data_IF_070987742118
#
_entry.id   IF_070987742118
#
_cell.length_a   1.000
_cell.length_b   1.000
_cell.length_c   1.000
_cell.angle_alpha   90.00
_cell.angle_beta   90.00
_cell.angle_gamma   90.00
#
_symmetry.space_group_name_H-M   'P 1'
#
loop_
_entity.id
_entity.type
_entity.pdbx_description
1 polymer ?
#
# COMPACT_ATOMS: atom_id res chain seq x y z
N UNK A 1 -8.22 -18.06 -11.96
CA UNK A 1 -8.80 -16.16 -12.13
C UNK A 1 -9.89 -16.03 -10.72
N UNK A 2 -10.47 -16.90 -10.29
CA UNK A 2 -11.25 -16.65 -9.67
C UNK A 2 -10.87 -16.62 -8.43
N UNK A 3 -9.75 -17.40 -7.80
CA UNK A 3 -9.19 -17.17 -6.25
C UNK A 3 -8.13 -16.10 -6.55
N UNK A 4 -7.46 -15.26 -7.01
CA UNK A 4 -6.69 -14.00 -7.49
C UNK A 4 -7.48 -12.91 -7.21
N UNK A 5 -8.84 -12.65 -7.95
CA UNK A 5 -10.09 -11.71 -7.41
C UNK A 5 -10.07 -11.88 -5.88
N UNK A 6 -10.62 -13.18 -5.46
CA UNK A 6 -10.80 -13.23 -3.82
C UNK A 6 -9.63 -12.51 -3.07
N UNK A 7 -8.05 -12.94 -3.16
CA UNK A 7 -7.16 -11.98 -2.98
C UNK A 7 -7.14 -11.03 -2.96
N UNK A 8 -7.44 -10.40 -4.22
CA UNK A 8 -7.63 -9.07 -4.18
C UNK A 8 -8.82 -8.18 -3.99
N UNK A 9 -9.77 -8.89 -3.38
CA UNK A 9 -10.98 -8.36 -2.85
C UNK A 9 -10.72 -7.94 -0.94
N UNK A 10 -10.24 -9.22 -0.16
CA UNK A 10 -9.26 -9.40 0.64
C UNK A 10 -8.63 -8.36 1.01
N UNK A 11 -7.63 -7.94 0.38
CA UNK A 11 -6.61 -6.60 0.01
C UNK A 11 -7.66 -5.48 0.03
N UNK A 12 -8.05 -5.35 -0.42
CA UNK A 12 -8.71 -3.85 -0.56
C UNK A 12 -9.36 -3.28 0.69
N UNK A 13 -10.29 -4.81 1.64
CA UNK A 13 -10.92 -4.63 2.69
C UNK A 13 -9.80 -4.26 4.00
N UNK A 14 -8.61 -5.00 4.15
CA UNK A 14 -7.31 -4.64 4.83
C UNK A 14 -6.83 -3.04 4.58
N UNK A 15 -6.46 -3.20 3.40
CA UNK A 15 -5.99 -1.70 3.56
C UNK A 15 -7.14 -0.42 3.89
N UNK A 16 -8.61 -0.47 3.27
CA UNK A 16 -9.56 0.28 3.36
C UNK A 16 -9.84 -0.02 5.34
N UNK A 17 -9.29 -0.90 6.29
CA UNK A 17 -9.60 -1.15 7.34
C UNK A 17 -8.43 -0.22 7.95
N UNK A 18 -6.88 -0.30 7.26
CA UNK A 18 -5.79 -0.18 7.67
C UNK A 18 -6.11 1.52 7.78
N UNK A 19 -6.59 2.00 6.71
CA UNK A 19 -6.44 3.80 6.67
C UNK A 19 -7.28 4.27 7.18
N UNK A 20 -8.23 3.78 8.25
CA UNK A 20 -9.46 4.03 8.93
C UNK A 20 -8.81 3.92 9.99
N UNK A 21 -8.57 2.80 10.34
CA UNK A 21 -7.86 3.06 11.92
C UNK A 21 -6.65 4.32 11.81
N UNK A 22 -5.50 3.72 10.79
CA UNK A 22 -4.61 5.56 10.46
C UNK A 22 -5.18 6.89 11.36
N UNK A 23 -6.41 6.88 10.61
CA UNK A 23 -7.13 8.34 10.67
C UNK A 23 -7.14 8.62 12.15
N UNK A 24 -8.35 7.19 12.72
CA UNK A 24 -8.61 7.40 13.90
C UNK A 24 -7.46 7.86 14.82
N UNK A 25 -6.48 7.14 15.22
CA UNK A 25 -5.50 7.12 16.00
C UNK A 25 -4.77 8.65 15.71
N UNK A 26 -4.31 9.00 14.31
CA UNK A 26 -4.10 10.31 14.55
C UNK A 26 -4.59 11.14 15.10
N UNK A 27 -5.72 10.85 14.66
CA UNK A 27 -7.06 12.48 15.02
C UNK A 27 -6.84 12.14 17.10
N UNK A 28 -6.99 11.20 17.33
CA UNK A 28 -6.72 10.92 18.93
C UNK A 28 -5.45 11.06 19.77
N UNK A 29 -4.19 10.72 19.23
CA UNK A 29 -3.31 10.88 19.94
C UNK A 29 -2.32 11.35 18.68
N UNK A 30 -2.21 11.92 17.73
CA UNK A 30 -1.06 12.34 17.00
C UNK A 30 -0.47 11.42 16.44
N UNK A 31 -0.09 12.66 15.23
CA UNK A 31 0.36 11.59 13.83
C UNK A 31 1.84 10.73 14.52
N UNK A 32 2.34 11.39 15.27
CA UNK A 32 3.78 10.94 15.81
C UNK A 32 3.65 9.71 16.80
N UNK A 33 2.80 9.89 17.09
CA UNK A 33 2.74 8.55 18.71
C UNK A 33 1.71 7.58 17.75
N UNK A 34 1.12 7.98 17.17
CA UNK A 34 0.40 7.00 16.09
C UNK A 34 1.27 6.02 15.24
N UNK A 35 2.10 6.86 14.75
CA UNK A 35 2.96 5.97 13.84
C UNK A 35 3.70 5.32 14.07
N UNK A 36 4.23 5.76 15.56
CA UNK A 36 5.53 4.86 16.87
C UNK A 36 4.37 3.83 17.12
N UNK A 37 3.20 3.94 17.38
CA UNK A 37 2.73 2.13 17.89
C UNK A 37 2.70 1.53 16.81
N UNK A 38 2.19 2.02 15.16
CA UNK A 38 2.05 1.51 14.03
C UNK A 38 3.44 0.50 13.84
N UNK A 39 4.84 1.51 14.24
CA UNK A 39 5.60 1.18 13.67
C UNK A 39 5.89 -0.47 14.94
N UNK A 40 6.10 -0.77 15.99
CA UNK A 40 6.04 -1.53 16.76
C UNK A 40 5.41 -2.34 16.46
N UNK A 41 3.82 -2.55 15.92
CA UNK A 41 3.27 -3.45 15.67
C UNK A 41 3.43 -3.80 14.48
N UNK A 42 4.30 -3.27 13.22
CA UNK A 42 4.54 -3.78 11.81
C UNK A 42 5.95 -4.67 12.12
N UNK A 43 6.99 -4.34 13.51
CA UNK A 43 8.02 -4.95 13.77
C UNK A 43 7.51 -6.24 14.23
N UNK A 44 6.30 -6.39 15.09
CA UNK A 44 5.73 -7.66 15.88
C UNK A 44 5.34 -8.82 14.88
N UNK A 45 4.51 -8.21 13.53
CA UNK A 45 4.27 -8.53 12.96
C UNK A 45 5.48 -9.47 12.18
N UNK A 46 5.91 -8.52 11.26
CA UNK A 46 7.43 -9.22 10.81
C UNK A 46 7.97 -9.74 11.40
N UNK A 47 8.35 -9.98 12.16
CA UNK A 47 9.20 -11.20 13.25
C UNK A 47 8.35 -12.55 13.26
N UNK A 48 6.80 -12.48 13.38
CA UNK A 48 6.15 -13.40 13.48
C UNK A 48 6.06 -13.84 12.27
N UNK A 49 6.11 -13.37 11.35
CA UNK A 49 6.10 -13.61 9.77
C UNK A 49 7.60 -14.35 9.24
N UNK A 50 8.87 -14.21 9.81
CA UNK A 50 10.09 -14.88 9.86
C UNK A 50 10.20 -15.66 10.55
N UNK A 51 9.73 -15.91 11.64
CA UNK A 51 9.43 -17.21 12.24
C UNK A 51 9.22 -18.26 11.79
N UNK A 52 7.47 -17.78 11.04
CA UNK A 52 7.02 -18.42 10.44
C UNK A 52 7.84 -19.28 9.33
N UNK A 53 8.02 -18.71 8.26
CA UNK A 53 9.01 -18.56 6.95
C UNK A 53 10.26 -19.98 7.67
N UNK A 54 10.38 -19.46 9.12
CA UNK A 54 11.90 -20.36 9.29
C UNK A 54 11.33 -22.08 9.67
N UNK A 55 10.48 -21.19 10.25
CA UNK A 55 9.83 -23.39 10.54
C UNK A 55 9.05 -24.38 9.59
N UNK A 56 8.52 -23.20 8.25
CA UNK A 56 8.22 -24.31 7.22
C UNK A 56 9.76 -24.78 6.45
N UNK A 57 11.15 -24.47 6.76
CA UNK A 57 11.94 -24.44 5.90
C UNK A 57 12.21 -23.87 4.92
N UNK A 58 11.80 -22.62 4.95
CA UNK A 58 11.97 -21.73 3.61
C UNK A 58 13.37 -21.49 3.37
N UNK A 59 13.96 -21.28 2.07
CA UNK A 59 15.38 -21.03 2.23
C UNK A 59 15.59 -19.59 2.10
N UNK A 60 16.20 -18.53 3.03
CA UNK A 60 16.66 -17.46 3.16
C UNK A 60 17.70 -17.06 2.43
N UNK A 61 17.58 -17.61 1.45
CA UNK A 61 18.97 -17.35 0.67
C UNK A 61 19.15 -15.55 -0.10
N UNK A 62 20.45 -15.26 -0.30
CA UNK A 62 20.98 -13.59 -0.22
C UNK A 62 20.88 -14.27 -2.31
N UNK A 63 19.76 -13.48 -2.94
CA UNK A 63 20.10 -13.61 -4.39
C UNK A 63 20.26 -12.16 -4.59
N UNK A 64 20.66 -11.67 -5.79
CA UNK A 64 21.12 -10.67 -6.64
C UNK A 64 19.98 -9.40 -6.60
N UNK A 65 18.34 -10.25 -6.35
CA UNK A 65 17.29 -9.75 -6.79
C UNK A 65 16.58 -8.58 -5.50
N UNK A 66 17.40 -9.51 -4.63
CA UNK A 66 16.95 -9.09 -3.07
C UNK A 66 16.49 -7.57 -2.11
N UNK A 67 17.70 -7.15 -3.30
CA UNK A 67 17.38 -5.25 -3.24
C UNK A 67 16.25 -4.60 -3.79
N UNK A 68 15.38 -5.79 -4.46
CA UNK A 68 14.19 -5.05 -5.01
C UNK A 68 13.37 -4.96 -3.72
N UNK A 69 13.19 -6.29 -3.09
CA UNK A 69 12.17 -6.38 -1.63
C UNK A 69 12.64 -5.53 -0.81
N UNK A 70 13.87 -4.87 -0.52
CA UNK A 70 14.42 -3.92 0.24
C UNK A 70 13.78 -2.85 -0.41
N UNK A 71 13.91 -2.70 -1.71
CA UNK A 71 13.46 -1.24 -2.10
C UNK A 71 11.93 -1.29 -1.69
N UNK A 72 11.35 -1.81 -2.39
CA UNK A 72 9.74 -1.94 -1.76
C UNK A 72 9.13 -1.95 -0.37
N UNK A 73 10.51 -2.28 0.18
CA UNK A 73 10.05 -2.14 1.96
C UNK A 73 10.52 -1.01 2.34
N UNK A 74 11.22 -0.40 1.97
CA UNK A 74 11.53 1.19 2.08
C UNK A 74 11.01 1.97 1.32
N UNK A 75 9.98 2.03 0.72
CA UNK A 75 9.12 2.74 -0.12
C UNK A 75 7.91 2.79 0.21
N UNK A 76 7.31 1.55 0.59
CA UNK A 76 6.14 0.97 1.39
C UNK A 76 6.22 1.85 2.64
N UNK A 77 7.49 1.77 3.89
CA UNK A 77 7.68 2.54 4.82
C UNK A 77 7.54 4.06 4.51
N UNK A 78 8.16 4.33 3.27
CA UNK A 78 8.08 6.28 3.64
C UNK A 78 6.82 6.55 3.00
N UNK A 79 5.93 5.60 2.08
CA UNK A 79 4.07 5.63 1.95
C UNK A 79 3.77 5.98 3.12
N UNK A 80 4.11 4.64 3.90
CA UNK A 80 3.31 4.89 4.99
C UNK A 80 3.42 5.85 6.27
N UNK A 81 4.91 6.36 6.36
CA UNK A 81 4.87 7.67 7.27
C UNK A 81 3.92 8.95 6.24
N UNK A 82 4.20 9.08 5.39
CA UNK A 82 3.52 9.91 4.59
C UNK A 82 1.49 10.12 4.63
N UNK A 83 1.58 8.58 4.99
CA UNK A 83 -0.34 8.44 5.17
C UNK A 83 -0.32 9.17 6.31
N UNK A 84 0.35 8.71 7.40
CA UNK A 84 -0.56 9.13 8.59
C UNK A 84 0.15 10.97 8.93
N UNK A 85 1.20 11.20 8.20
CA UNK A 85 1.11 13.10 8.09
C UNK A 85 -0.59 13.52 7.19
N UNK A 86 -0.15 12.92 6.14
CA UNK A 86 -1.38 13.33 5.09
C UNK A 86 -2.12 13.34 6.06
N UNK A 87 -3.10 11.97 6.91
CA UNK A 87 -4.08 12.03 7.71
C UNK A 87 -4.71 12.98 8.87
N UNK A 88 -3.43 13.01 9.44
CA UNK A 88 -3.36 14.30 10.19
C UNK A 88 -3.70 15.61 9.59
N UNK A 89 -3.92 15.83 8.94
CA UNK A 89 -3.97 17.30 7.32
C UNK A 89 -4.63 17.16 6.99
N UNK A 90 -5.65 16.17 6.39
CA UNK A 90 -6.82 16.21 5.26
C UNK A 90 -7.47 14.65 6.22
N UNK A 91 -9.31 15.37 5.76
CA UNK A 91 -10.72 14.39 6.04
C UNK A 91 -10.13 13.05 5.31
N UNK A 92 -10.21 11.74 5.69
CA UNK A 92 -10.32 10.84 5.54
C UNK A 92 -10.69 10.68 3.62
N UNK A 93 -12.08 11.00 3.86
CA UNK A 93 -13.05 11.22 2.74
C UNK A 93 -12.27 11.70 1.75
N UNK A 94 -11.55 12.70 1.60
CA UNK A 94 -10.84 13.00 0.52
C UNK A 94 -9.12 12.57 0.44
N UNK A 95 -8.10 12.18 1.64
CA UNK A 95 -6.66 11.76 1.83
C UNK A 95 -6.93 10.53 1.38
N UNK A 96 -7.98 9.58 1.67
CA UNK A 96 -7.92 7.86 0.76
C UNK A 96 -7.89 7.82 -0.47
N UNK A 97 -8.92 8.10 -1.07
CA UNK A 97 -9.29 8.16 -2.18
C UNK A 97 -8.00 8.57 -3.27
N UNK A 98 -6.77 10.01 -2.81
CA UNK A 98 -6.05 10.54 -3.33
C UNK A 98 -4.89 9.73 -3.74
N UNK A 99 -4.76 8.95 -2.11
CA UNK A 99 -3.51 7.84 -2.58
C UNK A 99 -4.01 6.66 -2.71
N UNK A 100 -4.93 6.13 -2.98
CA UNK A 100 -5.43 5.02 -3.67
C UNK A 100 -5.34 5.11 -5.22
N UNK A 101 -4.88 6.49 -5.61
CA UNK A 101 -4.47 6.55 -6.72
C UNK A 101 -2.79 5.67 -7.56
N UNK A 102 -2.28 5.45 -6.39
CA UNK A 102 -1.43 5.00 -6.84
C UNK A 102 -1.07 3.80 -7.58
N UNK A 103 -2.27 3.41 -7.84
CA UNK A 103 -2.24 1.77 -9.10
C UNK A 103 -1.85 2.38 -10.73
N UNK A 104 -2.39 3.95 -10.86
CA UNK A 104 -2.32 4.14 -11.70
C UNK A 104 -0.78 4.41 -12.18
N UNK A 105 -0.08 5.10 -11.33
CA UNK A 105 1.61 4.97 -11.25
C UNK A 105 2.17 3.94 -11.46
N UNK A 106 1.72 2.98 -10.73
CA UNK A 106 2.44 1.43 -10.51
C UNK A 106 1.79 1.08 -12.36
N UNK A 107 0.97 1.04 -12.68
CA UNK A 107 0.31 0.31 -14.04
C UNK A 107 1.45 1.36 -15.54
N UNK A 108 1.95 2.42 -15.16
CA UNK A 108 2.61 3.53 -15.81
C UNK A 108 4.02 2.57 -15.98
N UNK A 109 4.54 2.87 -14.59
CA UNK A 109 5.56 1.94 -14.44
C UNK A 109 5.62 0.50 -14.97
N UNK A 110 4.66 -0.04 -15.18
CA UNK A 110 4.68 -1.42 -15.48
C UNK A 110 5.00 -1.14 -17.24
N UNK A 111 4.48 -0.21 -17.72
CA UNK A 111 4.66 -0.08 -19.18
C UNK A 111 5.73 0.13 -19.85
N UNK A 112 6.60 1.36 -18.79
CA UNK A 112 7.78 2.09 -19.32
C UNK A 112 8.68 1.31 -18.68
N UNK A 113 8.79 0.44 -17.77
CA UNK A 113 9.79 -0.58 -17.30
C UNK A 113 9.66 -1.84 -17.61
N UNK A 114 8.93 -2.08 -17.28
CA UNK A 114 7.96 -3.56 -17.70
C UNK A 114 8.19 -4.10 -19.22
N UNK A 115 7.80 -3.11 -19.97
CA UNK A 115 7.41 -3.11 -21.22
C UNK A 115 6.21 -4.30 -21.19
N UNK A 116 5.14 -4.31 -20.50
CA UNK A 116 4.02 -4.83 -20.37
C UNK A 116 2.93 -3.92 -21.20
N UNK A 117 2.22 -4.85 -22.26
CA UNK A 117 1.80 -4.42 -23.24
C UNK A 117 0.38 -4.02 -22.88
N UNK A 118 -0.16 -2.96 -22.19
CA UNK A 118 -1.44 -2.31 -21.66
C UNK A 118 -2.37 -2.00 -22.90
N UNK A 119 -3.57 -2.84 -22.51
CA UNK A 119 -4.49 -3.04 -23.56
C UNK A 119 -4.73 -1.36 -23.51
N UNK A 120 -6.16 -0.68 -24.52
CA UNK A 120 -6.71 0.15 -24.28
C UNK A 120 -7.64 0.37 -23.09
N UNK A 121 -8.79 -0.41 -23.66
CA UNK A 121 -9.51 -0.60 -22.13
C UNK A 121 -9.15 -0.47 -20.55
N UNK A 122 -7.48 -1.06 -20.21
CA UNK A 122 -6.86 -0.44 -19.22
C UNK A 122 -6.43 0.64 -19.21
N UNK A 123 -6.04 1.47 -20.21
CA UNK A 123 -5.63 2.64 -20.43
C UNK A 123 -7.09 3.49 -19.95
N UNK A 124 -8.17 3.06 -20.19
CA UNK A 124 -10.03 3.61 -20.03
C UNK A 124 -10.00 3.78 -18.79
N UNK A 125 -9.65 2.44 -18.02
CA UNK A 125 -10.07 2.16 -16.57
C UNK A 125 -8.89 2.74 -16.00
N UNK A 126 -7.53 3.45 -16.08
CA UNK A 126 -6.85 4.09 -15.65
C UNK A 126 -7.56 5.87 -15.53
N UNK A 127 -7.64 6.36 -16.50
CA UNK A 127 -7.95 7.63 -16.44
C UNK A 127 -9.42 7.64 -15.49
N UNK A 128 -10.67 6.83 -15.71
CA UNK A 128 -11.71 6.92 -14.92
C UNK A 128 -11.17 6.50 -13.49
N UNK A 129 -10.76 6.08 -13.04
CA UNK A 129 -10.04 6.15 -11.62
C UNK A 129 -9.28 7.09 -11.18
N UNK A 130 -8.25 7.99 -12.38
CA UNK A 130 -8.24 9.09 -11.53
C UNK A 130 -9.26 10.41 -11.63
N UNK A 131 -10.15 10.29 -12.51
CA UNK A 131 -11.20 11.04 -13.03
C UNK A 131 -12.00 10.69 -11.09
N UNK A 132 -12.57 10.15 -11.14
CA UNK A 132 -13.07 9.35 -9.99
C UNK A 132 -12.59 10.10 -8.51
N UNK A 133 -11.06 10.12 -8.46
CA UNK A 133 -10.09 10.16 -7.42
C UNK A 133 -9.91 11.79 -7.54
N UNK A 134 -9.99 12.89 -8.83
CA UNK A 134 -10.44 13.87 -8.59
C UNK A 134 -11.54 14.53 -8.26
N UNK A 135 -12.64 13.39 -8.43
CA UNK A 135 -14.34 14.25 -8.42
C UNK A 135 -14.37 13.51 -7.11
N UNK A 136 -13.62 12.71 -5.90
CA UNK A 136 -13.57 12.72 -4.70
C UNK A 136 -12.95 13.90 -3.96
N UNK A 137 -11.68 14.57 -4.34
CA UNK A 137 -11.46 14.99 -3.88
C UNK A 137 -11.45 16.84 -3.94
N UNK A 138 -12.44 16.80 -4.89
CA UNK A 138 -13.53 18.06 -4.79
C UNK A 138 -14.43 18.33 -3.87
#
# INVERSE_FOLDING_TARGET
MTSSLLLAFGIIIFLGLSAFFVKVAVGQIGSERALFWAVVAYIVTDIMILAGLYKMGTPLMFESANWLAVASALFGAAGSIGTFYLFSRMKLSIGAPMIALFPALTVVLAFLILKEKIKLVNGVGILLALAAAVLLAL
#
